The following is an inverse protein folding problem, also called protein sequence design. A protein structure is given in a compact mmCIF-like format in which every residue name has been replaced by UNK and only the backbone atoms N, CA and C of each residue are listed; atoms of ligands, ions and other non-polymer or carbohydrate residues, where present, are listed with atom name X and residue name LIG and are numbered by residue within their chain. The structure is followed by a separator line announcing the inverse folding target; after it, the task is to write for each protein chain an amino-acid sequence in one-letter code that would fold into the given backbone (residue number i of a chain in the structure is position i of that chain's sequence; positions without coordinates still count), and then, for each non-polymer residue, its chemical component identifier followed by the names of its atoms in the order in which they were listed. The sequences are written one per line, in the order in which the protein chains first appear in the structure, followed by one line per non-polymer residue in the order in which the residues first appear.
data_IF_827867567211
#
_entry.id   IF_827867567211
#
_cell.length_a   1.000
_cell.length_b   1.000
_cell.length_c   1.000
_cell.angle_alpha   90.00
_cell.angle_beta   90.00
_cell.angle_gamma   90.00
#
_symmetry.space_group_name_H-M   'P 1'
#
loop_
_entity.id
_entity.type
_entity.pdbx_description
1 polymer ?
#
# COMPACT_ATOMS: atom_id res chain seq x y z
N UNK A 1 8.50 -14.05 -0.01
CA UNK A 1 8.84 -14.76 1.01
C UNK A 1 8.75 -13.87 2.62
N UNK A 2 7.85 -15.15 3.46
CA UNK A 2 7.82 -14.38 4.74
C UNK A 2 8.91 -14.76 5.76
N UNK A 3 9.66 -14.03 6.25
CA UNK A 3 10.68 -14.24 7.42
C UNK A 3 9.87 -14.05 8.95
N UNK A 4 9.93 -15.86 9.30
CA UNK A 4 9.66 -16.41 10.20
C UNK A 4 9.81 -14.90 11.62
N UNK A 5 8.83 -15.11 12.68
CA UNK A 5 8.30 -14.17 13.61
C UNK A 5 9.50 -13.84 14.89
N UNK A 6 10.24 -15.37 14.85
CA UNK A 6 11.03 -16.02 16.04
C UNK A 6 12.58 -15.06 15.05
N UNK A 7 12.97 -14.57 13.88
CA UNK A 7 13.75 -13.70 13.76
C UNK A 7 13.64 -12.21 14.36
N UNK A 8 12.53 -12.17 14.05
CA UNK A 8 12.50 -10.36 14.13
C UNK A 8 13.36 -9.74 15.29
N UNK A 9 13.55 -10.37 16.58
CA UNK A 9 13.86 -9.59 17.57
C UNK A 9 15.46 -9.66 17.84
N UNK A 10 15.84 -10.40 16.73
CA UNK A 10 17.51 -10.61 16.36
C UNK A 10 18.07 -10.18 15.14
N UNK A 11 16.72 -9.42 14.25
CA UNK A 11 17.58 -8.38 13.09
C UNK A 11 17.80 -7.21 13.37
N UNK A 12 18.43 -7.17 14.34
CA UNK A 12 18.82 -5.91 15.02
C UNK A 12 19.84 -5.32 14.60
N UNK A 13 21.00 -5.65 13.91
CA UNK A 13 22.05 -5.59 13.20
C UNK A 13 21.66 -4.88 11.79
N UNK A 14 22.80 -4.06 11.59
CA UNK A 14 22.68 -2.68 10.13
C UNK A 14 23.33 -4.04 9.42
N UNK A 15 22.80 -3.77 7.97
CA UNK A 15 24.05 -4.35 7.04
C UNK A 15 24.75 -4.19 6.81
N UNK A 16 26.01 -3.51 6.78
CA UNK A 16 27.40 -2.47 7.20
C UNK A 16 28.02 -3.05 8.25
N UNK A 17 27.36 -3.66 8.89
CA UNK A 17 28.03 -4.18 10.37
C UNK A 17 28.26 -5.42 10.17
N UNK A 18 27.26 -6.45 9.07
CA UNK A 18 27.52 -7.71 8.97
C UNK A 18 28.34 -7.62 7.26
N UNK A 19 28.46 -7.27 6.58
CA UNK A 19 29.03 -6.84 5.47
C UNK A 19 30.84 -6.57 5.88
N UNK A 20 31.83 -7.51 6.05
CA UNK A 20 33.33 -7.56 5.88
C UNK A 20 33.44 -6.95 4.60
N UNK A 21 34.23 -6.11 4.18
CA UNK A 21 34.81 -6.63 2.79
C UNK A 21 33.36 -7.00 1.56
N UNK A 22 33.78 -8.21 1.32
CA UNK A 22 33.00 -8.59 0.14
C UNK A 22 32.31 -9.93 0.80
N UNK A 23 31.99 -10.29 2.14
CA UNK A 23 31.39 -11.32 2.90
C UNK A 23 30.34 -10.67 3.51
N UNK A 24 29.66 -11.52 3.78
CA UNK A 24 28.21 -11.58 5.11
C UNK A 24 29.31 -12.20 6.17
N UNK A 25 29.08 -11.76 7.35
CA UNK A 25 29.79 -12.34 8.77
C UNK A 25 28.02 -12.21 9.40
N UNK A 26 27.86 -13.11 9.74
CA UNK A 26 26.66 -13.26 10.15
C UNK A 26 26.97 -13.69 12.16
N UNK A 27 26.14 -12.45 12.61
CA UNK A 27 25.86 -12.60 13.91
C UNK A 27 26.09 -14.12 14.87
N UNK A 28 26.54 -14.74 15.85
CA UNK A 28 26.71 -16.25 16.41
C UNK A 28 25.14 -16.48 16.19
N UNK A 29 24.49 -15.77 17.06
CA UNK A 29 22.65 -15.63 17.21
C UNK A 29 22.01 -16.45 16.03
N UNK A 30 22.74 -15.79 15.09
CA UNK A 30 21.39 -16.07 13.63
C UNK A 30 22.06 -17.74 13.01
N UNK A 31 23.47 -17.23 13.61
CA UNK A 31 23.99 -19.15 12.82
C UNK A 31 23.69 -20.13 13.59
N UNK A 32 23.51 -20.25 15.19
CA UNK A 32 22.37 -20.88 15.88
C UNK A 32 20.96 -21.29 15.85
N UNK A 33 20.14 -20.05 15.18
CA UNK A 33 19.05 -20.41 15.07
C UNK A 33 18.76 -20.90 13.80
N UNK A 34 19.70 -20.84 12.90
CA UNK A 34 19.66 -21.49 11.62
C UNK A 34 20.92 -21.69 11.09
N UNK A 35 21.43 -22.54 11.48
CA UNK A 35 22.52 -23.30 11.08
C UNK A 35 22.96 -23.60 9.58
N UNK A 36 21.98 -23.63 8.75
CA UNK A 36 21.79 -23.45 7.57
C UNK A 36 22.17 -21.88 6.91
N UNK A 37 22.51 -21.17 7.50
CA UNK A 37 22.23 -19.82 6.83
C UNK A 37 23.81 -19.30 6.30
N UNK A 38 24.92 -20.54 7.09
CA UNK A 38 26.20 -19.54 6.96
C UNK A 38 26.44 -20.49 5.46
N UNK A 39 26.10 -21.74 4.99
CA UNK A 39 26.39 -21.95 3.65
C UNK A 39 25.38 -21.48 2.79
N UNK A 40 24.12 -20.73 3.28
CA UNK A 40 23.63 -19.79 1.40
C UNK A 40 23.86 -18.24 1.43
N UNK A 41 24.69 -18.07 2.67
CA UNK A 41 25.43 -16.39 2.29
C UNK A 41 26.87 -16.77 1.80
N UNK A 42 27.65 -17.51 1.81
CA UNK A 42 28.60 -17.93 1.61
C UNK A 42 28.69 -18.33 -0.38
N UNK A 43 27.52 -17.97 -0.91
CA UNK A 43 27.31 -17.83 -2.59
C UNK A 43 26.56 -16.63 -2.58
N UNK A 44 26.99 -15.67 -1.52
CA UNK A 44 26.67 -14.41 -1.85
C UNK A 44 27.64 -13.68 -1.77
N UNK A 45 28.02 -13.20 -3.01
CA UNK A 45 28.98 -11.80 -3.42
C UNK A 45 28.29 -10.62 -3.44
N UNK A 46 28.88 -9.62 -2.30
CA UNK A 46 28.48 -8.12 -2.22
C UNK A 46 29.66 -7.69 -2.84
N UNK A 47 29.93 -6.74 -3.50
CA UNK A 47 29.99 -5.90 -4.51
C UNK A 47 30.52 -4.41 -3.82
N UNK A 48 30.96 -3.88 -2.96
CA UNK A 48 31.12 -2.79 -2.35
C UNK A 48 30.95 -1.57 -3.48
N UNK A 49 31.53 -1.65 -4.03
CA UNK A 49 31.72 -0.31 -5.41
C UNK A 49 30.59 -0.48 -6.50
N UNK A 50 29.62 -1.81 -6.52
CA UNK A 50 28.11 -1.37 -7.12
C UNK A 50 27.23 -0.74 -6.03
N UNK A 51 26.47 -0.03 -6.56
CA UNK A 51 25.56 0.70 -6.59
C UNK A 51 24.09 -0.10 -6.17
N UNK A 52 23.62 -0.04 -5.03
CA UNK A 52 22.11 -0.45 -4.43
C UNK A 52 21.32 -0.76 -5.94
N UNK A 53 20.43 -1.97 -6.45
CA UNK A 53 19.45 -1.13 -7.29
C UNK A 53 18.29 -1.82 -7.07
N UNK A 54 17.24 -1.49 -7.43
CA UNK A 54 15.93 -1.72 -7.55
C UNK A 54 15.95 -3.12 -8.59
N UNK A 55 15.45 -4.41 -7.92
CA UNK A 55 15.04 -5.28 -8.91
C UNK A 55 13.79 -5.88 -8.91
N UNK A 56 13.24 -5.97 -9.78
CA UNK A 56 12.08 -6.32 -10.17
C UNK A 56 11.80 -8.15 -10.28
N UNK A 57 11.86 -8.77 -9.10
CA UNK A 57 11.99 -9.84 -9.03
C UNK A 57 11.75 -11.12 -9.81
N UNK A 58 9.22 -10.74 -10.48
CA UNK A 58 9.41 -11.19 -11.81
C UNK A 58 9.57 -11.51 -12.96
N UNK A 59 10.85 -10.44 -13.72
CA UNK A 59 10.99 -10.53 -14.42
C UNK A 59 12.80 -10.83 -14.52
N UNK A 60 12.92 -11.61 -15.75
CA UNK A 60 14.52 -11.89 -15.49
C UNK A 60 15.42 -11.19 -15.79
N UNK A 61 15.03 -10.09 -16.51
CA UNK A 61 15.98 -8.72 -16.94
C UNK A 61 16.13 -8.07 -14.94
N UNK A 62 15.38 -8.39 -14.34
CA UNK A 62 15.03 -7.64 -12.88
C UNK A 62 15.03 -6.23 -13.42
N UNK A 63 14.44 -5.31 -14.51
CA UNK A 63 13.85 -4.21 -15.04
C UNK A 63 12.43 -3.99 -14.50
N UNK A 64 11.87 -2.82 -14.07
CA UNK A 64 10.45 -2.45 -14.15
C UNK A 64 10.58 -1.96 -15.04
N UNK A 65 9.35 -2.39 -15.96
CA UNK A 65 8.44 -1.94 -17.03
C UNK A 65 6.44 -1.66 -16.46
N UNK A 66 6.33 -0.70 -17.12
CA UNK A 66 5.03 -0.56 -16.49
C UNK A 66 4.14 -1.85 -17.35
N UNK A 67 4.70 -2.50 -18.52
CA UNK A 67 4.26 -3.88 -19.08
C UNK A 67 3.88 -4.96 -17.99
N UNK A 68 5.49 -4.97 -17.66
CA UNK A 68 5.75 -5.92 -16.98
C UNK A 68 4.89 -5.86 -15.64
N UNK A 69 4.67 -4.71 -14.87
CA UNK A 69 4.09 -4.60 -13.70
C UNK A 69 2.52 -4.73 -13.70
N UNK A 70 2.07 -4.11 -15.01
CA UNK A 70 0.16 -4.26 -15.56
C UNK A 70 0.16 -5.69 -15.45
N UNK A 71 1.09 -6.54 -16.38
CA UNK A 71 0.84 -8.05 -16.69
C UNK A 71 0.88 -8.39 -15.43
N UNK A 72 2.15 -8.46 -14.55
CA UNK A 72 1.85 -8.86 -12.73
C UNK A 72 0.84 -8.54 -12.30
N UNK A 73 -0.02 -7.97 -12.23
CA UNK A 73 -0.73 -7.01 -11.81
C UNK A 73 -2.13 -7.59 -11.68
N UNK A 74 -2.23 -7.53 -13.05
CA UNK A 74 -3.57 -8.21 -13.54
C UNK A 74 -4.10 -9.90 -13.91
N UNK A 75 -3.00 -10.28 -13.51
CA UNK A 75 -3.00 -11.80 -13.13
C UNK A 75 -3.75 -11.94 -11.84
N UNK A 76 -2.92 -10.97 -10.76
CA UNK A 76 -3.29 -11.38 -9.82
C UNK A 76 -5.07 -10.99 -9.56
N UNK A 77 -5.93 -9.85 -10.40
CA UNK A 77 -7.02 -9.21 -10.11
C UNK A 77 -8.34 -10.52 -10.83
N UNK A 78 -8.68 -10.60 -9.71
CA UNK A 78 -10.58 -11.17 -9.94
C UNK A 78 -11.06 -9.94 -10.62
N UNK A 79 -12.05 -10.16 -11.55
CA UNK A 79 -13.42 -9.47 -11.98
C UNK A 79 -14.03 -8.49 -10.84
N UNK A 80 -13.62 -8.00 -10.10
CA UNK A 80 -15.00 -7.47 -9.28
C UNK A 80 -16.33 -6.94 -9.48
N UNK A 81 -17.14 -7.76 -8.97
CA UNK A 81 -18.95 -7.26 -9.61
C UNK A 81 -19.07 -5.79 -9.75
N UNK A 82 -18.00 -4.88 -8.74
CA UNK A 82 -18.95 -3.59 -8.18
C UNK A 82 -18.01 -2.93 -9.81
N UNK A 83 -16.77 -3.44 -10.30
CA UNK A 83 -15.67 -2.88 -10.88
C UNK A 83 -16.26 -1.94 -12.18
N UNK A 84 -17.61 -3.04 -13.15
CA UNK A 84 -18.04 -2.60 -14.04
C UNK A 84 -18.93 -1.27 -13.76
N UNK A 85 -19.98 -1.51 -12.72
CA UNK A 85 -20.32 -0.28 -11.86
C UNK A 85 -19.99 1.09 -12.41
N UNK A 86 -18.45 1.10 -11.26
CA UNK A 86 -17.91 2.57 -11.48
C UNK A 86 -16.97 2.92 -12.79
N UNK A 87 -16.77 1.99 -13.08
CA UNK A 87 -15.69 2.00 -14.46
C UNK A 87 -16.48 1.67 -15.70
N UNK A 88 -17.25 2.42 -15.67
CA UNK A 88 -18.58 2.33 -17.24
C UNK A 88 -17.87 3.39 -17.83
N UNK A 89 -17.71 3.11 -19.07
CA UNK A 89 -17.42 4.16 -20.45
C UNK A 89 -18.52 5.15 -20.41
N UNK A 90 -19.51 5.09 -19.72
CA UNK A 90 -20.87 5.65 -19.66
C UNK A 90 -20.55 7.10 -18.99
N UNK A 91 -19.65 6.78 -17.90
CA UNK A 91 -19.36 7.60 -16.51
C UNK A 91 -18.00 8.04 -16.62
N UNK A 92 -18.26 9.90 -16.50
CA UNK A 92 -16.84 10.51 -17.12
C UNK A 92 -15.61 10.01 -15.90
N UNK A 93 -14.77 9.80 -16.41
CA UNK A 93 -13.70 9.26 -15.21
C UNK A 93 -13.51 10.36 -13.56
N UNK A 94 -14.20 11.66 -13.58
CA UNK A 94 -14.02 12.55 -12.64
C UNK A 94 -14.92 11.76 -11.59
N UNK A 95 -16.47 11.24 -12.03
CA UNK A 95 -17.56 10.68 -11.47
C UNK A 95 -17.26 9.65 -11.06
N UNK A 96 -16.63 8.26 -12.07
CA UNK A 96 -15.86 6.97 -11.33
C UNK A 96 -15.09 7.02 -10.32
N UNK A 97 -13.95 8.45 -10.34
CA UNK A 97 -13.58 8.33 -9.26
C UNK A 97 -13.95 8.79 -8.14
N UNK A 98 -14.63 9.68 -8.08
CA UNK A 98 -15.94 10.12 -6.90
C UNK A 98 -16.21 9.33 -6.25
N UNK A 99 -17.28 8.33 -7.12
CA UNK A 99 -18.37 7.49 -6.67
C UNK A 99 -17.03 5.57 -6.07
N UNK A 100 -15.89 5.81 -6.35
CA UNK A 100 -15.51 4.92 -6.35
C UNK A 100 -14.38 5.50 -5.21
N UNK A 101 -14.63 6.47 -4.54
CA UNK A 101 -14.10 7.17 -3.05
C UNK A 101 -15.02 7.13 -2.13
N UNK A 102 -16.50 7.42 -2.52
CA UNK A 102 -17.39 6.91 -1.81
C UNK A 102 -18.31 5.99 -1.39
N UNK A 103 -17.94 4.78 -2.16
CA UNK A 103 -18.68 3.21 -2.11
C UNK A 103 -17.08 3.29 -0.98
N UNK A 104 -16.13 3.09 -1.41
CA UNK A 104 -14.87 2.97 -0.89
C UNK A 104 -14.30 3.98 0.84
N UNK A 105 -15.43 4.59 1.01
CA UNK A 105 -14.64 5.46 2.11
C UNK A 105 -13.75 6.23 2.09
N UNK A 106 -13.16 6.84 1.36
CA UNK A 106 -12.34 7.19 0.96
C UNK A 106 -12.20 8.63 0.22
N UNK A 107 -13.72 9.47 0.32
CA UNK A 107 -13.75 11.06 0.86
C UNK A 107 -13.18 11.57 1.85
N UNK A 108 -12.57 12.89 1.59
CA UNK A 108 -11.48 13.02 2.98
C UNK A 108 -12.89 14.42 3.85
N UNK A 109 -13.81 13.21 4.05
CA UNK A 109 -14.79 13.95 5.47
C UNK A 109 -14.32 14.05 7.12
N UNK A 110 -14.84 14.86 7.40
CA UNK A 110 -14.28 15.08 8.93
C UNK A 110 -14.40 13.65 9.54
N UNK A 111 -14.89 12.85 9.63
CA UNK A 111 -15.02 11.68 10.00
C UNK A 111 -13.86 10.96 9.69
N UNK A 112 -13.48 10.68 8.30
CA UNK A 112 -12.60 9.70 8.07
C UNK A 112 -10.64 10.37 8.19
N UNK A 113 -10.89 11.99 8.47
CA UNK A 113 -9.67 12.51 8.66
C UNK A 113 -9.45 12.56 10.15
N UNK A 114 -10.37 12.07 11.01
CA UNK A 114 -10.04 12.03 12.40
C UNK A 114 -9.49 11.01 12.59
N UNK A 115 -10.49 9.88 11.74
CA UNK A 115 -9.62 8.32 12.00
C UNK A 115 -7.96 8.17 11.40
N UNK A 116 -8.25 9.03 10.71
CA UNK A 116 -6.19 9.46 10.11
C UNK A 116 -5.47 9.81 11.28
N UNK A 117 -6.17 10.32 12.33
CA UNK A 117 -5.58 11.15 13.42
C UNK A 117 -5.53 12.69 13.96
N UNK A 118 -6.36 13.65 12.62
CA UNK A 118 -6.59 14.80 12.74
C UNK A 118 -7.74 15.44 13.77
N UNK A 119 -7.39 15.93 14.66
CA UNK A 119 -8.20 16.03 15.80
C UNK A 119 -8.91 17.69 14.74
N UNK A 120 -10.05 17.31 14.78
CA UNK A 120 -10.99 19.02 14.31
C UNK A 120 -12.23 18.70 14.41
N UNK A 121 -13.26 19.98 14.75
CA UNK A 121 -14.56 20.13 15.28
C UNK A 121 -15.41 19.58 13.67
N UNK A 122 -15.79 18.69 14.22
CA UNK A 122 -16.70 18.07 12.86
C UNK A 122 -18.08 18.74 12.44
N UNK A 123 -18.04 19.46 11.38
CA UNK A 123 -19.58 20.39 11.09
C UNK A 123 -19.61 19.84 9.58
N UNK A 124 -20.87 19.64 8.97
CA UNK A 124 -21.00 19.22 7.79
C UNK A 124 -21.12 21.00 7.14
N UNK A 125 -19.99 21.19 5.90
CA UNK A 125 -20.21 22.44 5.52
C UNK A 125 -21.49 23.37 4.73
N UNK A 126 -22.49 21.95 4.46
CA UNK A 126 -23.28 22.38 3.38
C UNK A 126 -24.54 22.84 4.37
N UNK A 127 -24.94 22.01 5.32
CA UNK A 127 -25.94 22.31 6.25
C UNK A 127 -25.37 23.24 7.61
N UNK A 128 -24.53 23.09 7.91
CA UNK A 128 -23.99 23.40 9.24
C UNK A 128 -24.50 23.42 10.55
N UNK A 129 -25.06 21.84 10.72
CA UNK A 129 -25.48 21.42 11.68
C UNK A 129 -25.58 20.08 12.24
N UNK A 130 -25.31 19.10 11.54
CA UNK A 130 -24.74 18.10 11.74
C UNK A 130 -23.59 17.94 11.48
N UNK A 131 -22.86 16.54 12.11
CA UNK A 131 -21.00 16.44 11.15
C UNK A 131 -21.18 16.04 10.41
N UNK A 132 -19.77 16.38 9.19
CA UNK A 132 -19.39 15.89 8.20
C UNK A 132 -18.98 14.55 8.34
N UNK A 133 -20.01 13.86 7.45
CA UNK A 133 -19.73 12.15 7.43
C UNK A 133 -20.52 11.79 5.73
N UNK A 134 -19.88 10.80 5.29
CA UNK A 134 -20.46 10.40 3.45
C UNK A 134 -21.91 10.31 3.66
N UNK A 135 -22.43 9.29 5.01
CA UNK A 135 -23.98 9.20 4.85
C UNK A 135 -24.62 10.61 4.89
N UNK A 136 -24.03 11.51 5.66
CA UNK A 136 -24.51 12.80 5.35
C UNK A 136 -24.97 13.82 4.34
N UNK A 137 -23.64 13.91 3.58
CA UNK A 137 -23.30 14.49 2.86
C UNK A 137 -24.34 13.76 1.85
N UNK A 138 -24.55 12.65 1.52
CA UNK A 138 -24.83 12.23 -0.03
C UNK A 138 -26.12 11.78 0.02
N UNK A 139 -26.72 11.64 1.75
CA UNK A 139 -28.10 10.47 1.79
C UNK A 139 -29.18 11.11 2.87
N UNK A 140 -28.74 12.40 3.66
CA UNK A 140 -29.29 12.66 4.78
C UNK A 140 -29.25 14.43 4.57
N UNK A 141 -28.28 14.78 4.47
CA UNK A 141 -28.34 16.50 4.27
C UNK A 141 -29.42 17.14 4.11
N UNK A 142 -29.87 17.80 4.53
CA UNK A 142 -31.41 18.51 4.44
C UNK A 142 -30.94 19.50 2.61
N UNK A 143 -29.69 19.58 2.63
CA UNK A 143 -28.85 20.39 1.69
C UNK A 143 -29.22 19.71 0.68
N UNK A 144 -28.66 18.22 0.36
CA UNK A 144 -28.67 18.03 -0.76
C UNK A 144 -29.93 17.65 -1.08
N UNK A 145 -31.00 17.07 -0.32
CA UNK A 145 -32.33 16.45 -0.54
C UNK A 145 -32.63 18.01 -1.33
N UNK A 146 -32.00 19.35 -1.13
CA UNK A 146 -33.00 20.27 -1.41
C UNK A 146 -32.61 20.34 -3.45
N UNK A 147 -31.59 19.82 -3.32
CA UNK A 147 -30.58 20.08 -5.04
C UNK A 147 -30.98 18.60 -5.43
N UNK A 148 -31.71 17.75 -5.17
CA UNK A 148 -31.95 16.36 -5.40
C UNK A 148 -32.67 16.87 -7.33
N UNK A 149 -32.76 15.92 -8.26
CA UNK A 149 -32.48 16.06 -9.63
C UNK A 149 -34.28 16.20 -9.40
N UNK A 150 -34.64 17.75 -10.19
CA UNK A 150 -35.29 17.58 -11.35
C UNK A 150 -35.01 16.94 -12.81
#
# INVERSE_FOLDING_TARGET
MQVPPILHHNLKAMLQEIIEGNSITLPPSLVQLCPALPQLTANVFINPLKEDMKVWEPESSGQLSVKAAYGHLSSVRQATAWGGIIWNYAILPSKSILFWRLVFGKLSTDDNLQLGGLHMPSYCSLCTRDGETLQHLFFSCRYAEMCGPG
#
